data_IF_986582027973
#
_entry.id   IF_986582027973
#
_cell.length_a   1.000
_cell.length_b   1.000
_cell.length_c   1.000
_cell.angle_alpha   90.00
_cell.angle_beta   90.00
_cell.angle_gamma   90.00
#
_symmetry.space_group_name_H-M   'P 1'
#
loop_
_entity.id
_entity.type
_entity.pdbx_description
1 polymer ?
#
# COMPACT_ATOMS: atom_id res chain seq x y z
N UNK A 1 -1.37 -11.58 -6.13
CA UNK A 1 -0.25 -12.02 -5.87
C UNK A 1 1.20 -11.81 -6.48
N UNK A 2 1.44 -11.57 -7.84
CA UNK A 2 2.20 -12.04 -8.77
C UNK A 2 3.26 -10.18 -8.51
N UNK A 3 2.45 -9.17 -7.84
CA UNK A 3 2.96 -7.79 -7.87
C UNK A 3 3.88 -7.99 -6.76
N UNK A 4 3.08 -8.19 -5.91
CA UNK A 4 4.09 -8.22 -4.86
C UNK A 4 5.42 -9.03 -5.03
N UNK A 5 5.23 -10.17 -5.57
CA UNK A 5 6.20 -11.17 -5.12
C UNK A 5 6.95 -10.72 -6.27
N UNK A 6 7.20 -9.98 -7.42
CA UNK A 6 7.93 -9.32 -8.46
C UNK A 6 8.69 -8.08 -7.79
N UNK A 7 7.90 -7.43 -6.55
CA UNK A 7 8.06 -6.29 -5.71
C UNK A 7 9.77 -7.10 -5.25
N UNK A 8 9.15 -8.04 -4.30
CA UNK A 8 10.10 -8.66 -3.43
C UNK A 8 11.52 -8.88 -4.20
N UNK A 9 11.22 -9.81 -5.06
CA UNK A 9 12.31 -9.85 -5.68
C UNK A 9 13.08 -9.49 -6.14
N UNK A 10 12.88 -8.12 -6.50
CA UNK A 10 13.52 -6.83 -7.46
C UNK A 10 14.36 -6.23 -6.10
N UNK A 11 13.59 -5.73 -5.06
CA UNK A 11 14.34 -4.92 -4.19
C UNK A 11 15.33 -6.38 -3.20
N UNK A 12 15.38 -7.30 -3.13
CA UNK A 12 16.31 -8.84 -3.05
C UNK A 12 17.47 -8.28 -3.51
N UNK A 13 17.17 -8.56 -5.25
CA UNK A 13 18.31 -9.00 -5.71
C UNK A 13 19.37 -7.28 -6.17
N UNK A 14 18.55 -6.01 -5.77
CA UNK A 14 19.30 -4.77 -5.89
C UNK A 14 20.16 -4.83 -4.26
N UNK A 15 19.43 -5.88 -2.95
CA UNK A 15 20.30 -5.43 -1.94
C UNK A 15 21.55 -6.50 -1.75
N UNK A 16 21.10 -7.15 -2.83
CA UNK A 16 22.48 -8.37 -2.70
C UNK A 16 23.87 -7.31 -4.06
N UNK A 17 23.43 -6.77 -5.10
CA UNK A 17 24.00 -6.20 -5.66
C UNK A 17 25.40 -5.17 -5.58
N UNK A 18 26.50 -5.60 -5.41
CA UNK A 18 27.59 -4.88 -4.54
C UNK A 18 27.72 -3.16 -5.08
N UNK A 19 27.33 -3.12 -6.46
CA UNK A 19 27.54 -1.59 -6.69
C UNK A 19 26.26 -0.93 -5.70
N UNK A 20 25.40 -1.39 -5.46
CA UNK A 20 24.58 -0.26 -4.66
C UNK A 20 25.17 0.10 -2.52
N UNK A 21 26.43 -0.51 -3.17
CA UNK A 21 26.42 -0.90 -1.38
C UNK A 21 25.77 -1.05 -0.29
N UNK A 22 24.82 -1.76 -0.34
CA UNK A 22 23.94 -2.18 0.72
C UNK A 22 23.73 -3.65 0.75
N UNK A 23 24.99 -4.62 0.44
CA UNK A 23 25.21 -5.91 1.03
C UNK A 23 24.41 -6.66 1.93
N UNK A 24 22.88 -6.75 2.40
CA UNK A 24 22.57 -6.82 3.27
C UNK A 24 20.78 -7.54 3.27
N UNK A 25 20.62 -8.05 4.14
CA UNK A 25 19.12 -8.21 3.95
C UNK A 25 18.14 -6.83 4.24
N UNK A 26 17.17 -6.46 3.22
CA UNK A 26 16.22 -5.53 3.63
C UNK A 26 15.53 -5.98 4.15
N UNK A 27 14.55 -5.60 4.92
CA UNK A 27 13.39 -5.37 5.89
C UNK A 27 12.08 -4.39 5.06
N UNK A 28 11.39 -4.61 4.78
CA UNK A 28 10.34 -3.60 3.92
C UNK A 28 9.10 -4.10 4.29
N UNK A 29 7.80 -2.82 3.96
CA UNK A 29 6.60 -2.98 4.14
C UNK A 29 5.81 -2.99 2.41
N UNK A 30 5.45 -3.56 2.11
CA UNK A 30 4.59 -3.05 1.37
C UNK A 30 3.21 -3.40 0.80
N UNK A 31 2.37 -1.95 1.02
CA UNK A 31 0.71 -1.97 0.68
C UNK A 31 0.42 -1.91 -0.49
N UNK A 32 -0.88 -2.67 -0.69
CA UNK A 32 -0.99 -2.45 -2.09
C UNK A 32 -2.35 -1.48 -2.10
N UNK A 33 -2.23 -0.80 -3.26
CA UNK A 33 -3.18 0.26 -3.75
C UNK A 33 -3.89 -0.25 -4.99
N UNK A 34 -5.23 0.15 -5.06
CA UNK A 34 -5.89 -0.29 -5.89
C UNK A 34 -6.78 0.76 -7.04
N UNK A 35 -6.48 2.02 -6.56
CA UNK A 35 -7.13 3.40 -6.92
C UNK A 35 -6.81 4.46 -7.14
N UNK A 36 -6.90 5.28 -8.29
CA UNK A 36 -6.48 6.29 -8.45
C UNK A 36 -7.29 7.74 -8.15
N UNK A 37 -7.41 8.88 -8.25
CA UNK A 37 -7.96 10.21 -7.14
C UNK A 37 -9.02 10.17 -8.02
N UNK A 38 -9.65 9.69 -9.35
CA UNK A 38 -11.25 9.13 -9.83
C UNK A 38 -11.53 8.36 -9.59
N UNK A 39 -11.57 7.23 -8.73
CA UNK A 39 -11.72 5.72 -8.40
C UNK A 39 -11.71 4.99 -9.32
N UNK A 40 -10.43 4.97 -10.56
CA UNK A 40 -10.54 4.34 -11.91
C UNK A 40 -9.33 3.48 -10.93
N UNK A 41 -9.26 1.80 -11.97
CA UNK A 41 -8.56 1.02 -11.87
C UNK A 41 -6.86 1.71 -11.60
N UNK A 42 -6.00 1.41 -10.65
CA UNK A 42 -4.17 1.80 -10.46
C UNK A 42 -3.59 0.85 -9.72
N UNK A 43 -3.38 -0.01 -10.10
CA UNK A 43 -3.30 -0.93 -9.15
C UNK A 43 -1.38 -0.89 -8.86
N UNK A 44 -1.09 -0.45 -7.70
CA UNK A 44 0.92 -0.18 -7.28
C UNK A 44 1.23 -0.50 -5.81
N UNK A 45 2.29 -1.03 -5.67
CA UNK A 45 2.32 -0.85 -4.31
C UNK A 45 3.23 0.55 -3.59
N UNK A 46 2.96 0.57 -2.57
CA UNK A 46 3.67 1.70 -1.77
C UNK A 46 4.57 0.72 -0.63
N UNK A 47 5.74 0.81 -0.82
CA UNK A 47 6.81 0.31 -0.51
C UNK A 47 7.45 1.04 0.97
N UNK A 48 7.83 0.99 2.56
CA UNK A 48 8.47 1.50 3.07
C UNK A 48 9.82 0.60 3.49
N UNK A 49 10.85 1.63 3.22
CA UNK A 49 12.27 0.88 3.03
C UNK A 49 12.78 1.97 4.02
N UNK A 50 13.34 0.68 5.34
CA UNK A 50 14.37 1.54 6.02
C UNK A 50 15.71 1.50 5.17
N UNK A 51 16.53 3.21 5.67
CA UNK A 51 17.62 3.49 4.92
C UNK A 51 18.68 3.07 5.20
N UNK A 52 18.91 1.42 4.94
CA UNK A 52 19.57 1.08 5.32
C UNK A 52 19.70 -0.52 5.18
N UNK A 53 20.29 -1.76 5.78
CA UNK A 53 20.23 -3.50 5.88
C UNK A 53 21.12 -3.73 6.90
N UNK A 54 20.76 -5.28 6.98
CA UNK A 54 21.27 -5.95 8.05
C UNK A 54 22.26 -6.87 7.21
N UNK A 55 23.44 -6.63 7.78
CA UNK A 55 24.57 -7.56 7.07
C UNK A 55 24.13 -9.22 7.12
N UNK A 56 24.46 -9.91 5.94
CA UNK A 56 24.05 -11.32 6.47
C UNK A 56 24.69 -12.01 7.36
N UNK A 57 25.52 -11.23 7.81
CA UNK A 57 26.28 -12.06 9.33
C UNK A 57 25.99 -11.57 10.75
N UNK A 58 24.74 -10.74 10.26
CA UNK A 58 23.98 -10.21 11.16
C UNK A 58 25.15 -9.26 12.08
N UNK A 59 26.20 -8.73 11.61
CA UNK A 59 27.51 -8.11 12.78
C UNK A 59 27.43 -6.83 12.67
N UNK A 60 26.42 -6.12 11.79
CA UNK A 60 26.61 -4.50 11.35
C UNK A 60 25.15 -4.51 10.32
N UNK A 61 25.16 -3.15 11.10
CA UNK A 61 24.20 -2.42 10.08
C UNK A 61 24.95 -1.35 8.55
N UNK A 62 23.99 -1.45 7.86
CA UNK A 62 24.67 -1.21 6.41
C UNK A 62 23.82 0.22 6.28
N UNK A 63 24.11 1.42 6.23
CA UNK A 63 23.00 2.41 6.07
C UNK A 63 23.63 2.78 4.85
N UNK A 64 22.37 3.16 3.87
CA UNK A 64 21.91 3.59 2.65
C UNK A 64 22.94 5.33 2.32
N UNK A 65 23.19 5.13 1.12
CA UNK A 65 23.48 6.19 0.85
C UNK A 65 22.25 7.69 1.10
N UNK A 66 23.04 9.29 1.38
CA UNK A 66 21.95 9.71 1.87
C UNK A 66 20.50 10.12 1.32
N UNK A 67 20.52 9.97 -0.62
CA UNK A 67 19.54 10.26 -0.92
C UNK A 67 18.93 8.92 -1.50
N UNK A 68 19.29 8.42 -2.07
CA UNK A 68 18.27 7.16 -2.73
C UNK A 68 18.79 6.08 -1.95
N UNK A 69 18.17 4.93 -1.79
CA UNK A 69 18.71 3.24 -1.95
C UNK A 69 19.08 3.09 -3.10
N UNK A 70 18.04 3.22 -4.63
CA UNK A 70 18.38 2.39 -5.37
C UNK A 70 17.91 3.30 -6.49
N UNK A 71 18.92 3.67 -7.89
CA UNK A 71 18.52 3.91 -8.99
C UNK A 71 16.98 3.69 -9.70
N UNK A 72 15.82 4.67 -9.61
CA UNK A 72 14.87 4.67 -10.07
C UNK A 72 14.50 3.60 -11.78
N UNK A 73 15.32 4.00 -12.28
CA UNK A 73 15.21 3.84 -13.59
C UNK A 73 15.85 2.21 -13.32
N UNK A 74 16.42 1.66 -13.23
CA UNK A 74 16.96 0.66 -12.89
C UNK A 74 16.49 -0.23 -12.00
N UNK A 75 15.49 0.05 -11.02
CA UNK A 75 14.71 -0.61 -10.27
C UNK A 75 13.12 -0.56 -11.40
N UNK A 76 12.49 -0.24 -11.84
CA UNK A 76 11.96 -0.01 -13.23
C UNK A 76 12.03 -0.66 -14.31
N UNK A 77 13.44 -1.33 -14.77
CA UNK A 77 13.29 -2.11 -15.34
C UNK A 77 13.63 -3.26 -14.87
N UNK A 78 14.22 -3.94 -13.70
CA UNK A 78 14.40 -4.95 -13.46
C UNK A 78 13.07 -5.62 -12.98
N UNK A 79 11.89 -5.03 -11.87
CA UNK A 79 10.80 -4.97 -12.11
C UNK A 79 10.00 -5.21 -13.31
N UNK A 80 9.52 -4.62 -13.95
CA UNK A 80 9.65 -4.61 -15.53
C UNK A 80 9.62 -6.13 -15.74
N UNK A 81 11.03 -6.44 -16.18
CA UNK A 81 11.68 -7.74 -16.38
C UNK A 81 10.40 -8.87 -15.57
N UNK A 82 11.23 -8.83 -14.22
CA UNK A 82 10.41 -10.10 -13.12
C UNK A 82 8.93 -10.08 -13.30
N UNK A 83 8.08 -8.86 -13.18
CA UNK A 83 6.67 -8.92 -13.38
C UNK A 83 6.41 -9.93 -15.01
N UNK A 84 6.36 -9.35 -15.81
CA UNK A 84 6.14 -9.58 -17.39
C UNK A 84 6.67 -11.46 -17.52
N UNK A 85 8.05 -12.11 -16.73
CA UNK A 85 8.24 -13.08 -16.38
C UNK A 85 7.26 -13.86 -15.48
N UNK A 86 6.94 -13.19 -14.60
CA UNK A 86 5.94 -14.20 -13.87
C UNK A 86 4.52 -14.03 -14.57
N UNK A 87 4.39 -13.21 -15.01
CA UNK A 87 2.77 -13.19 -15.63
C UNK A 87 2.52 -14.40 -16.72
N UNK A 88 4.06 -14.29 -17.74
CA UNK A 88 4.05 -15.27 -18.63
C UNK A 88 3.92 -16.73 -18.21
N UNK A 89 4.88 -17.04 -17.23
CA UNK A 89 4.73 -18.19 -16.41
C UNK A 89 3.42 -18.51 -15.60
N UNK A 90 3.22 -17.81 -15.26
CA UNK A 90 1.42 -17.72 -14.58
C UNK A 90 0.49 -18.29 -15.86
N UNK A 91 0.59 -17.70 -17.20
CA UNK A 91 0.11 -17.67 -18.14
C UNK A 91 0.06 -19.38 -18.40
N UNK A 92 1.10 -19.84 -18.55
CA UNK A 92 1.82 -20.92 -19.40
C UNK A 92 1.32 -21.94 -17.98
N UNK A 93 0.73 -21.93 -16.59
CA UNK A 93 0.70 -22.90 -15.52
C UNK A 93 -1.13 -22.75 -15.52
N UNK A 94 -1.39 -22.10 -16.44
CA UNK A 94 -3.06 -21.54 -16.48
C UNK A 94 -3.50 -21.52 -14.88
N UNK A 95 -2.82 -19.87 -14.32
CA UNK A 95 -3.11 -19.57 -13.08
C UNK A 95 -3.94 -18.31 -13.18
N UNK A 96 -4.25 -17.43 -14.60
CA UNK A 96 -3.98 -16.36 -14.82
C UNK A 96 -6.32 -17.01 -14.98
N UNK A 97 -6.88 -15.81 -14.23
CA UNK A 97 -8.37 -16.12 -15.00
C UNK A 97 -8.87 -14.43 -15.97
N UNK A 98 -9.18 -15.00 -16.87
CA UNK A 98 -9.65 -13.90 -17.74
C UNK A 98 -11.26 -13.90 -17.91
N UNK A 99 -11.75 -12.74 -17.46
CA UNK A 99 -13.32 -12.45 -17.25
C UNK A 99 -13.36 -10.60 -18.11
N UNK A 100 -14.13 -10.65 -18.96
CA UNK A 100 -14.66 -9.77 -19.23
C UNK A 100 -14.04 -9.16 -20.18
N UNK A 101 -13.37 -7.85 -20.42
CA UNK A 101 -12.19 -7.36 -21.51
C UNK A 101 -11.40 -8.35 -21.46
N UNK A 102 -10.51 -8.84 -20.48
CA UNK A 102 -9.76 -9.87 -20.70
C UNK A 102 -10.00 -10.91 -21.15
N UNK A 103 -11.14 -11.03 -21.43
CA UNK A 103 -11.22 -12.62 -22.34
C UNK A 103 -10.93 -13.04 -23.56
N UNK A 104 -10.22 -12.24 -23.90
CA UNK A 104 -9.45 -12.37 -25.35
C UNK A 104 -7.75 -12.86 -25.51
N UNK A 105 -7.50 -12.45 -23.53
CA UNK A 105 -6.61 -13.13 -23.76
C UNK A 105 -6.05 -14.26 -22.83
N UNK A 106 -7.36 -15.31 -23.37
CA UNK A 106 -7.12 -16.32 -23.16
C UNK A 106 -6.35 -17.22 -24.55
N UNK A 107 -6.73 -16.17 -25.68
CA UNK A 107 -6.07 -16.60 -26.67
C UNK A 107 -4.14 -16.45 -26.64
N UNK A 108 -3.36 -17.67 -27.22
CA UNK A 108 -2.02 -16.96 -26.67
C UNK A 108 -1.28 -16.09 -27.15
N UNK A 109 -1.71 -15.91 -28.61
CA UNK A 109 -1.28 -14.78 -29.60
C UNK A 109 -1.73 -13.78 -29.44
N UNK A 110 -2.87 -13.47 -28.89
CA UNK A 110 -3.24 -12.24 -28.16
C UNK A 110 -2.42 -11.54 -26.63
N UNK A 111 -2.51 -12.92 -26.25
CA UNK A 111 -1.65 -12.78 -24.90
C UNK A 111 -0.44 -12.38 -25.20
N UNK A 112 0.46 -13.23 -26.25
CA UNK A 112 2.17 -12.63 -26.20
C UNK A 112 2.36 -11.15 -26.95
N UNK A 113 1.20 -10.89 -27.94
CA UNK A 113 1.14 -9.59 -27.88
C UNK A 113 1.05 -8.18 -27.15
N UNK A 114 -0.21 -8.00 -25.83
CA UNK A 114 0.01 -8.30 -24.68
C UNK A 114 1.54 -7.89 -24.30
N UNK A 115 2.22 -9.05 -23.83
CA UNK A 115 3.46 -9.11 -23.46
C UNK A 115 4.37 -8.20 -24.06
N UNK A 116 4.53 -8.08 -25.27
CA UNK A 116 5.23 -7.64 -26.11
C UNK A 116 5.09 -5.88 -25.73
N UNK A 117 3.88 -5.81 -26.22
CA UNK A 117 3.29 -4.16 -25.82
C UNK A 117 3.62 -3.88 -24.30
N UNK A 118 3.57 -4.59 -23.55
CA UNK A 118 4.31 -4.14 -22.21
C UNK A 118 5.66 -4.30 -21.90
N UNK A 119 6.23 -5.02 -22.62
CA UNK A 119 7.65 -5.00 -22.97
C UNK A 119 8.56 -3.67 -22.93
N UNK A 120 7.66 -2.64 -24.20
CA UNK A 120 7.80 -1.56 -24.83
C UNK A 120 7.49 -0.46 -24.54
N UNK A 121 6.40 -0.21 -23.08
CA UNK A 121 6.43 0.24 -22.42
C UNK A 121 7.24 0.66 -21.10
N UNK A 122 7.44 1.94 -21.26
CA UNK A 122 8.25 2.32 -19.85
C UNK A 122 7.57 2.61 -18.74
N UNK A 123 7.94 1.37 -18.09
CA UNK A 123 7.57 1.72 -16.57
C UNK A 123 7.77 2.04 -15.52
N UNK A 124 6.87 3.19 -14.92
CA UNK A 124 7.65 4.14 -13.96
C UNK A 124 7.77 3.28 -12.79
N UNK A 125 9.08 3.84 -11.69
CA UNK A 125 8.48 3.49 -10.42
C UNK A 125 8.68 5.26 -9.90
N UNK A 126 8.81 5.49 -8.78
CA UNK A 126 8.57 6.45 -7.71
C UNK A 126 9.43 6.17 -6.80
N UNK A 127 10.83 6.57 -6.02
CA UNK A 127 11.11 7.08 -5.02
C UNK A 127 11.56 8.44 -4.42
N UNK A 128 10.53 8.14 -3.10
CA UNK A 128 11.31 9.72 -2.65
C UNK A 128 12.24 9.87 -1.89
N UNK A 129 12.79 10.60 -1.29
CA UNK A 129 13.96 10.87 -0.19
C UNK A 129 13.32 10.56 1.07
N UNK A 130 14.25 9.68 1.71
CA UNK A 130 13.87 9.25 3.17
C UNK A 130 13.20 10.66 4.01
N UNK A 131 12.55 9.70 5.01
CA UNK A 131 11.44 10.21 6.00
C UNK A 131 12.60 10.98 6.88
N UNK A 132 11.72 12.64 7.51
CA UNK A 132 13.12 13.40 8.40
C UNK A 132 12.53 12.69 10.05
N UNK A 133 12.12 11.55 10.16
CA UNK A 133 11.39 11.06 11.24
C UNK A 133 9.92 10.36 11.28
N UNK A 134 9.54 9.57 12.45
CA UNK A 134 9.21 8.48 12.34
C UNK A 134 7.48 8.78 12.51
N UNK A 135 7.29 10.47 12.71
CA UNK A 135 6.24 11.05 12.59
C UNK A 135 5.58 11.20 11.19
N UNK A 136 6.21 10.83 10.49
CA UNK A 136 6.21 11.37 8.50
C UNK A 136 5.65 9.98 8.48
N UNK A 137 6.71 8.74 8.98
CA UNK A 137 6.16 7.48 8.43
C UNK A 137 5.46 7.05 8.91
N UNK A 138 4.33 7.24 10.24
CA UNK A 138 3.10 7.53 10.74
C UNK A 138 1.97 7.87 9.89
N UNK A 139 2.26 9.19 9.28
CA UNK A 139 1.42 9.80 9.13
C UNK A 139 1.15 9.47 7.43
N UNK A 140 2.40 9.05 6.97
CA UNK A 140 2.21 8.00 5.79
C UNK A 140 1.59 7.11 5.44
N UNK A 141 2.09 5.96 6.65
CA UNK A 141 0.96 4.59 6.52
C UNK A 141 -0.11 4.66 7.21
N UNK A 142 -0.78 5.83 8.03
CA UNK A 142 -1.90 6.23 8.39
C UNK A 142 -3.23 6.71 6.74
N UNK A 143 -1.83 7.39 6.02
CA UNK A 143 -2.72 7.79 4.80
C UNK A 143 -3.06 6.76 3.76
N UNK A 144 -2.44 5.41 3.70
CA UNK A 144 -2.90 4.42 2.89
C UNK A 144 -2.85 3.01 3.44
N UNK A 145 -3.06 2.64 4.86
CA UNK A 145 -3.53 1.61 5.19
C UNK A 145 -4.73 1.67 5.92
N UNK A 146 -5.43 2.46 6.24
CA UNK A 146 -6.35 2.55 6.92
C UNK A 146 -7.92 3.16 5.74
N UNK A 147 -7.43 3.89 5.02
CA UNK A 147 -8.03 4.54 3.75
C UNK A 147 -8.95 3.55 2.89
N UNK A 148 -10.03 3.49 2.53
CA UNK A 148 -10.58 2.76 1.38
C UNK A 148 -11.30 4.07 0.14
N UNK A 149 -10.59 3.80 -0.46
CA UNK A 149 -10.53 4.53 -2.22
C UNK A 149 -10.73 5.98 -2.05
N UNK A 150 -11.75 6.32 -1.02
CA UNK A 150 -12.38 8.00 -0.87
C UNK A 150 -12.64 8.31 0.70
N UNK A 151 -12.35 9.39 1.16
CA UNK A 151 -12.47 9.80 2.18
C UNK A 151 -14.14 10.64 2.08
N UNK A 152 -15.07 10.67 3.33
CA UNK A 152 -15.99 11.52 2.98
C UNK A 152 -15.42 12.87 2.69
N UNK A 153 -14.76 13.76 3.31
CA UNK A 153 -14.47 14.91 3.32
C UNK A 153 -14.18 15.10 1.75
N UNK A 154 -14.07 13.90 0.76
CA UNK A 154 -14.00 14.47 -0.45
C UNK A 154 -15.29 14.54 -1.64
N UNK A 155 -16.34 13.84 -0.53
CA UNK A 155 -17.37 13.64 -1.53
C UNK A 155 -18.13 15.26 -1.13
N UNK A 156 -18.70 16.04 -2.16
CA UNK A 156 -19.13 17.28 -1.83
C UNK A 156 -20.96 17.31 -2.11
N UNK A 157 -21.36 16.46 -2.54
CA UNK A 157 -22.99 16.12 -2.45
C UNK A 157 -23.10 15.01 -3.83
N UNK A 158 -24.21 14.57 -2.66
CA UNK A 158 -25.36 13.46 -3.25
C UNK A 158 -26.73 13.98 -3.64
N UNK A 159 -26.80 14.03 -4.57
CA UNK A 159 -28.75 14.70 -5.17
C UNK A 159 -28.66 14.12 -6.31
N UNK A 160 -29.79 13.86 -6.49
CA UNK A 160 -30.24 13.79 -8.36
C UNK A 160 -30.39 12.10 -8.74
N UNK A 161 -29.79 11.29 -8.17
CA UNK A 161 -29.11 10.12 -8.22
C UNK A 161 -27.53 10.02 -9.06
N UNK A 162 -26.57 11.48 -8.20
CA UNK A 162 -25.75 11.84 -8.91
C UNK A 162 -24.63 11.84 -7.88
N UNK A 163 -23.40 11.28 -7.71
CA UNK A 163 -22.42 12.24 -6.58
C UNK A 163 -21.29 12.75 -7.01
N UNK A 164 -21.67 13.69 -6.20
CA UNK A 164 -19.97 14.80 -7.11
C UNK A 164 -19.23 14.64 -6.09
N UNK A 165 -17.78 14.47 -6.15
CA UNK A 165 -16.62 14.63 -5.19
C UNK A 165 -15.49 15.60 -5.78
N UNK A 166 -14.82 15.64 -4.80
CA UNK A 166 -13.13 16.19 -5.19
C UNK A 166 -11.95 15.52 -5.88
N UNK A 167 -11.20 15.90 -6.37
CA UNK A 167 -9.61 14.91 -6.84
C UNK A 167 -8.86 16.14 -7.49
N UNK A 168 -7.27 15.59 -7.20
CA UNK A 168 -6.39 16.42 -7.88
C UNK A 168 -5.99 15.77 -9.18
N UNK A 169 -6.01 16.72 -10.07
CA UNK A 169 -5.70 16.65 -11.71
C UNK A 169 -4.24 16.76 -11.50
N UNK A 170 -3.58 15.34 -11.45
CA UNK A 170 -1.77 15.48 -11.67
C UNK A 170 -1.28 15.83 -12.85
N UNK A 171 -2.22 16.00 -14.08
CA UNK A 171 -1.80 16.38 -15.64
C UNK A 171 -1.96 18.02 -15.69
N UNK A 172 -2.61 18.50 -14.57
CA UNK A 172 -2.64 20.11 -14.41
C UNK A 172 -2.08 20.57 -13.20
N UNK A 173 -1.06 20.83 -12.66
CA UNK A 173 -0.37 21.24 -11.75
C UNK A 173 -0.94 20.90 -10.31
N UNK A 174 -1.41 19.47 -9.84
CA UNK A 174 -2.44 19.11 -9.14
C UNK A 174 -3.09 19.88 -8.90
N UNK A 175 -3.85 20.87 -9.52
CA UNK A 175 -5.06 21.38 -9.32
C UNK A 175 -6.43 20.88 -8.80
N UNK A 176 -7.40 20.99 -7.66
CA UNK A 176 -8.51 20.90 -7.14
C UNK A 176 -9.60 20.62 -7.91
N UNK A 177 -10.15 19.50 -8.69
CA UNK A 177 -11.20 19.43 -9.65
C UNK A 177 -12.25 18.45 -9.15
N UNK A 178 -13.23 18.83 -9.50
CA UNK A 178 -14.68 18.02 -8.98
C UNK A 178 -15.23 17.19 -10.12
N UNK A 179 -15.52 15.94 -9.99
CA UNK A 179 -16.25 14.88 -10.91
C UNK A 179 -17.47 14.69 -10.39
N UNK A 180 -18.82 14.74 -11.34
CA UNK A 180 -20.21 14.36 -11.03
C UNK A 180 -20.11 13.26 -11.82
N UNK A 181 -20.73 11.81 -11.07
CA UNK A 181 -21.29 10.56 -11.97
C UNK A 181 -22.43 10.16 -11.24
N UNK A 182 -22.73 9.27 -11.94
CA UNK A 182 -24.15 8.55 -11.61
C UNK A 182 -23.74 7.62 -10.15
N UNK A 183 -24.92 7.66 -9.36
CA UNK A 183 -24.43 6.88 -8.18
C UNK A 183 -24.08 5.73 -8.03
N UNK A 184 -24.90 4.87 -9.40
CA UNK A 184 -24.88 3.56 -9.88
C UNK A 184 -23.14 2.93 -10.33
N UNK A 185 -22.50 4.59 -11.03
CA UNK A 185 -21.17 4.63 -11.21
C UNK A 185 -20.33 4.30 -10.17
N UNK A 186 -20.55 5.50 -9.20
CA UNK A 186 -19.93 5.27 -8.44
C UNK A 186 -19.79 4.66 -7.18
N UNK A 187 -20.51 4.09 -6.99
CA UNK A 187 -20.58 2.34 -6.18
C UNK A 187 -20.07 1.16 -7.28
N UNK A 188 -20.08 1.09 -8.32
CA UNK A 188 -19.13 0.35 -9.32
C UNK A 188 -17.66 0.85 -9.15
N UNK A 189 -17.32 1.96 -9.52
CA UNK A 189 -15.99 2.03 -9.15
C UNK A 189 -15.30 1.84 -7.65
N UNK A 190 -16.08 2.02 -6.64
CA UNK A 190 -15.97 1.76 -4.84
C UNK A 190 -15.46 0.18 -5.07
N UNK A 191 -16.81 -0.56 -5.18
CA UNK A 191 -16.84 -1.66 -5.15
C UNK A 191 -15.44 -2.18 -5.90
N UNK A 192 -14.84 -1.94 -6.84
CA UNK A 192 -13.80 -2.79 -7.49
C UNK A 192 -12.83 -2.21 -6.86
N UNK A 193 -12.58 -1.84 -5.70
CA UNK A 193 -11.59 -1.00 -4.53
C UNK A 193 -11.54 -1.98 -3.00
N UNK A 194 -12.96 -3.01 -2.94
CA UNK A 194 -13.65 -3.33 -1.74
C UNK A 194 -12.39 -4.85 -2.39
N UNK A 195 -11.59 -5.41 -1.08
CA UNK A 195 -10.89 -6.59 -0.91
C UNK A 195 -11.45 -7.50 -1.06
N UNK A 196 -11.24 -9.18 -1.30
CA UNK A 196 -12.38 -10.09 -0.79
C UNK A 196 -11.87 -10.16 0.64
N UNK A 197 -12.81 -10.78 1.50
CA UNK A 197 -12.24 -11.24 2.80
C UNK A 197 -10.72 -11.86 2.88
N UNK A 198 -10.04 -11.63 4.08
CA UNK A 198 -8.89 -12.66 4.26
C UNK A 198 -7.73 -11.93 2.84
N UNK A 199 -8.05 -10.89 2.41
CA UNK A 199 -6.70 -10.50 1.69
C UNK A 199 -5.98 -9.79 2.15
N UNK A 200 -4.40 -10.17 2.47
CA UNK A 200 -3.33 -9.30 2.85
C UNK A 200 -3.14 -7.79 1.78
N UNK A 201 -3.52 -6.86 2.52
CA UNK A 201 -3.21 -5.78 2.21
C UNK A 201 -1.81 -5.40 2.11
N UNK A 202 -1.08 -5.52 3.35
CA UNK A 202 -0.35 -5.42 3.95
C UNK A 202 0.54 -6.18 4.08
N UNK A 203 1.73 -6.02 3.44
CA UNK A 203 2.84 -7.35 3.80
C UNK A 203 4.15 -6.91 4.14
N UNK A 204 4.66 -7.79 4.94
CA UNK A 204 6.02 -7.23 5.78
C UNK A 204 7.18 -8.53 4.90
N UNK A 205 8.52 -7.83 5.04
CA UNK A 205 9.43 -8.52 4.03
C UNK A 205 11.17 -8.32 4.74
N UNK A 206 11.85 -9.08 4.35
CA UNK A 206 13.16 -9.93 5.06
C UNK A 206 13.17 -9.66 6.39
N UNK A 207 13.92 -8.86 7.11
CA UNK A 207 13.76 -8.36 8.66
C UNK A 207 13.19 -7.87 9.17
N UNK A 208 11.80 -7.42 8.94
CA UNK A 208 10.64 -7.18 8.91
C UNK A 208 9.44 -8.16 8.86
N UNK A 209 9.76 -8.88 8.41
CA UNK A 209 9.19 -10.32 8.49
C UNK A 209 8.01 -10.72 10.11
N UNK A 210 7.16 -11.01 10.19
CA UNK A 210 6.55 -11.46 11.47
C UNK A 210 7.30 -12.11 12.08
N UNK A 211 7.83 -13.35 11.59
CA UNK A 211 8.86 -14.59 11.83
C UNK A 211 9.60 -14.21 12.97
N UNK A 212 10.95 -12.81 12.49
CA UNK A 212 11.73 -12.46 12.48
C UNK A 212 12.04 -10.92 13.54
N UNK A 213 10.69 -10.39 13.39
CA UNK A 213 10.55 -8.49 13.03
C UNK A 213 11.30 -8.61 14.24
N UNK A 214 10.89 -8.82 15.87
CA UNK A 214 11.42 -8.52 16.93
C UNK A 214 12.84 -8.77 17.28
N UNK A 215 13.23 -10.26 16.95
CA UNK A 215 15.06 -10.21 17.31
C UNK A 215 15.78 -9.03 16.29
N UNK A 216 15.54 -8.95 15.47
CA UNK A 216 15.71 -8.07 13.88
C UNK A 216 16.09 -6.89 14.50
N UNK A 217 14.45 -6.17 15.02
CA UNK A 217 14.90 -4.65 15.46
C UNK A 217 15.81 -4.39 16.75
N UNK A 218 15.77 -5.41 17.83
CA UNK A 218 16.43 -5.74 18.58
C UNK A 218 18.08 -5.60 18.50
N UNK A 219 18.09 -6.53 17.64
CA UNK A 219 19.97 -6.70 16.97
C UNK A 219 20.21 -5.26 16.22
N UNK A 220 19.11 -4.81 15.73
CA UNK A 220 19.36 -3.79 14.48
C UNK A 220 19.45 -2.43 15.57
N UNK A 221 18.78 -2.02 16.78
CA UNK A 221 18.75 -1.02 18.26
C UNK A 221 20.65 -1.10 18.49
N UNK A 222 20.78 -1.89 18.66
CA UNK A 222 22.02 -2.50 19.64
C UNK A 222 23.08 -1.91 18.24
N UNK A 223 23.22 -2.58 16.96
CA UNK A 223 24.52 -2.11 15.92
C UNK A 223 24.30 -0.55 15.98
N UNK A 224 22.84 0.33 15.66
CA UNK A 224 23.25 1.42 15.77
C UNK A 224 23.10 2.00 17.00
N UNK A 225 23.55 1.75 18.16
CA UNK A 225 23.60 1.97 19.55
C UNK A 225 22.40 3.26 19.80
N UNK A 226 21.60 3.05 19.24
CA UNK A 226 20.22 3.31 19.96
C UNK A 226 19.60 2.32 21.44
N UNK A 227 19.96 2.87 22.60
CA UNK A 227 19.73 2.43 23.76
C UNK A 227 18.47 2.87 24.32
N UNK A 228 17.68 3.65 24.03
CA UNK A 228 16.17 4.37 24.48
C UNK A 228 15.44 2.66 24.53
N UNK A 229 14.94 1.92 25.54
CA UNK A 229 14.03 1.32 26.41
C UNK A 229 12.82 1.41 25.05
N UNK A 230 12.10 0.36 24.44
CA UNK A 230 11.07 0.73 23.62
C UNK A 230 10.05 1.27 25.15
N UNK A 231 9.33 2.70 24.40
CA UNK A 231 8.40 3.19 25.30
C UNK A 231 7.24 1.47 25.40
N UNK A 232 7.13 1.46 27.24
CA UNK A 232 6.01 0.89 27.50
C UNK A 232 5.24 1.13 26.96
N UNK A 233 5.13 -0.22 26.44
CA UNK A 233 3.07 0.06 25.95
C UNK A 233 2.54 0.62 27.17
N UNK A 234 2.59 1.92 26.57
CA UNK A 234 1.25 2.69 27.24
C UNK A 234 -0.02 1.19 27.38
N UNK A 235 -0.52 0.84 28.42
CA UNK A 235 -1.97 0.69 28.61
C UNK A 235 -2.76 2.06 28.29
N UNK A 236 -3.46 2.53 27.32
CA UNK A 236 -4.69 3.75 27.25
C UNK A 236 -5.39 2.28 26.95
N UNK A 237 -6.59 3.17 26.67
CA UNK A 237 -7.85 2.72 26.17
C UNK A 237 -7.52 3.38 24.15
N UNK A 238 -8.10 2.74 23.61
CA UNK A 238 -8.68 3.78 22.46
C UNK A 238 -8.93 4.70 22.64
N UNK A 239 -9.70 5.19 23.55
CA UNK A 239 -10.31 6.62 23.29
C UNK A 239 -8.55 7.49 23.64
N UNK A 240 -8.43 7.48 24.58
CA UNK A 240 -7.12 7.53 24.98
C UNK A 240 -5.62 8.03 23.85
N UNK A 241 -5.83 7.19 23.03
CA UNK A 241 -4.77 6.46 22.30
C UNK A 241 -5.42 7.59 20.99
N UNK A 242 -6.71 7.77 20.91
CA UNK A 242 -7.28 8.92 19.77
C UNK A 242 -6.98 10.10 20.46
N UNK A 243 -7.12 10.45 21.22
CA UNK A 243 -7.25 12.13 21.88
C UNK A 243 -5.47 12.51 22.13
N UNK A 244 -4.77 11.61 22.33
CA UNK A 244 -3.61 12.01 22.51
C UNK A 244 -3.06 11.95 20.58
N UNK A 245 -3.50 11.01 20.09
CA UNK A 245 -3.09 11.15 18.45
C UNK A 245 -3.66 11.91 17.56
N UNK A 246 -4.77 12.13 18.27
CA UNK A 246 -5.74 13.60 17.19
C UNK A 246 -5.95 14.58 17.68
N UNK A 247 -5.77 14.37 18.81
CA UNK A 247 -6.46 15.61 19.71
C UNK A 247 -8.45 15.70 19.40
N UNK A 248 -8.85 14.74 19.46
CA UNK A 248 -10.49 14.25 19.93
C UNK A 248 -10.60 13.19 20.24
N UNK A 249 -11.36 13.85 21.19
CA UNK A 249 -11.98 12.47 22.01
C UNK A 249 -13.65 11.96 21.55
N UNK A 250 -13.12 10.52 20.99
CA UNK A 250 -14.28 9.95 20.01
C UNK A 250 -15.32 9.26 21.01
N UNK A 251 -15.32 10.00 22.28
CA UNK A 251 -16.79 9.51 23.32
C UNK A 251 -17.44 11.19 23.28
N UNK A 252 -17.03 11.94 22.67
CA UNK A 252 -17.26 13.42 22.67
C UNK A 252 -18.44 13.33 21.34
N UNK A 253 -19.43 13.74 21.69
CA UNK A 253 -20.71 13.73 20.67
C UNK A 253 -20.45 14.21 19.89
N UNK A 254 -19.67 13.98 18.10
CA UNK A 254 -19.50 15.16 17.41
C UNK A 254 -20.37 16.43 16.97
N UNK A 255 -21.84 15.95 17.55
CA UNK A 255 -23.48 17.29 16.96
C UNK A 255 -23.36 18.10 17.63
N UNK A 256 -23.40 17.31 19.40
CA UNK A 256 -23.28 18.78 20.75
C UNK A 256 -22.12 18.96 21.64
N UNK A 257 -20.96 18.39 20.76
CA UNK A 257 -19.83 18.46 22.13
C UNK A 257 -19.83 18.34 23.21
N UNK A 258 -21.01 17.73 23.96
CA UNK A 258 -21.37 17.84 25.68
C UNK A 258 -22.07 16.19 25.82
N UNK A 259 -22.43 15.98 24.64
CA UNK A 259 -23.03 14.36 25.09
C UNK A 259 -21.94 13.29 25.13
N UNK A 260 -22.23 12.31 25.46
CA UNK A 260 -21.09 11.29 26.00
C UNK A 260 -21.52 10.16 24.59
N UNK A 261 -20.86 9.30 23.81
CA UNK A 261 -21.23 8.46 22.99
C UNK A 261 -21.25 7.00 23.59
N UNK A 262 -21.65 6.09 23.77
CA UNK A 262 -21.55 4.98 24.26
C UNK A 262 -21.77 3.77 23.03
N UNK A 263 -20.92 3.32 23.37
CA UNK A 263 -21.04 1.60 22.59
C UNK A 263 -22.27 0.98 22.74
N UNK A 264 -23.45 1.03 22.00
CA UNK A 264 -24.52 0.12 21.79
C UNK A 264 -24.22 -1.27 21.70
N UNK A 265 -25.31 -2.00 21.59
CA UNK A 265 -25.58 -3.51 21.08
C UNK A 265 -25.59 -3.52 19.62
N UNK A 266 -24.55 -4.64 19.58
CA UNK A 266 -24.31 -4.80 17.99
C UNK A 266 -25.84 -4.93 17.15
N UNK A 267 -25.70 -4.25 16.06
CA UNK A 267 -26.87 -4.08 15.56
C UNK A 267 -26.84 -5.78 14.37
N UNK A 268 -27.66 -6.29 15.11
CA UNK A 268 -28.18 -8.00 14.09
C UNK A 268 -27.87 -7.89 13.12
N UNK A 269 -27.26 -8.37 11.77
CA UNK A 269 -26.94 -8.70 10.92
C UNK A 269 -28.17 -8.79 10.24
N UNK A 270 -29.03 -8.12 9.12
CA UNK A 270 -30.22 -8.84 8.68
C UNK A 270 -29.59 -9.92 7.99
N UNK A 271 -30.29 -11.10 8.36
CA UNK A 271 -30.10 -12.19 7.26
C UNK A 271 -30.53 -11.99 5.76
N UNK A 272 -29.75 -12.46 5.29
CA UNK A 272 -30.15 -12.12 3.54
C UNK A 272 -30.88 -13.83 3.58
N UNK A 273 -32.20 -13.41 3.04
CA UNK A 273 -32.77 -14.54 2.79
C UNK A 273 -32.78 -15.12 1.18
N UNK A 274 -31.85 -15.93 0.78
CA UNK A 274 -31.49 -16.31 -0.09
C UNK A 274 -32.57 -17.00 -1.12
N UNK A 275 -33.11 -15.98 -1.51
CA UNK A 275 -34.74 -16.67 -2.08
C UNK A 275 -34.56 -16.09 -3.21
N UNK A 276 -33.75 -16.22 -4.10
CA UNK A 276 -34.11 -16.48 -5.82
C UNK A 276 -32.74 -17.08 -6.80
#
# INVERSE_FOLDING_TARGET
>A
ALLFTAVKETLQVFARDPQWRIEGQLGFISVLHTWNQKLMDHYHLHCIIPAGALSYDRKKWIDASRNYLFKVESLAKEFQKRYLNKLKRAYRKNRLSFNGRAERYKDETQFLKLLAALWDKQWITYAKQPFGGPEQVLEYLGRYTHRVAITNNRISAIENGTVRFSYRDRSNDNRQKELTISAQEFIRRFLLHVLPSGFTKIRYYGFLAHANKKACIELIRRLIGVTTAYAQKLEESVQQMMLRLTGVDICCCPKCGQGTMVVGAPIARAAYDDTS
#
